data_IF_133809740727
#
_entry.id   IF_133809740727
#
_cell.length_a   1.000
_cell.length_b   1.000
_cell.length_c   1.000
_cell.angle_alpha   90.00
_cell.angle_beta   90.00
_cell.angle_gamma   90.00
#
_symmetry.space_group_name_H-M   'P 1'
#
loop_
_entity.id
_entity.type
_entity.pdbx_description
1 polymer ?
#
# COMPACT_ATOMS: atom_id res chain seq x y z
N UNK A 1 22.49 -4.30 -10.17
CA UNK A 1 22.84 -4.66 -8.94
C UNK A 1 21.29 -5.15 -8.52
N UNK A 2 21.69 -6.40 -8.45
CA UNK A 2 20.36 -7.16 -7.87
C UNK A 2 20.39 -7.45 -6.49
N UNK A 3 19.92 -6.88 -5.69
CA UNK A 3 19.97 -6.85 -4.32
C UNK A 3 18.97 -8.18 -3.97
N UNK A 4 19.39 -9.28 -3.37
CA UNK A 4 18.72 -10.46 -3.28
C UNK A 4 17.99 -9.65 -2.26
N UNK A 5 16.22 -9.90 -2.65
CA UNK A 5 15.76 -9.76 -1.27
C UNK A 5 16.06 -10.71 0.29
N UNK A 6 16.66 -10.67 1.42
CA UNK A 6 17.43 -11.78 2.24
C UNK A 6 15.99 -12.64 2.58
N UNK A 7 15.59 -13.44 2.65
CA UNK A 7 15.27 -14.42 3.06
C UNK A 7 15.78 -15.32 4.35
N UNK A 8 15.52 -15.19 5.24
CA UNK A 8 16.13 -15.50 6.60
C UNK A 8 16.01 -17.31 6.47
N UNK A 9 17.18 -18.11 7.01
CA UNK A 9 17.33 -19.19 6.98
C UNK A 9 17.33 -19.50 8.52
N UNK A 10 17.38 -18.79 9.28
CA UNK A 10 17.53 -19.38 11.04
C UNK A 10 16.51 -17.99 11.91
N UNK A 11 16.55 -19.32 12.93
CA UNK A 11 15.09 -18.02 13.91
C UNK A 11 15.83 -17.06 14.27
N UNK A 12 16.94 -16.96 14.37
CA UNK A 12 18.03 -15.54 14.70
C UNK A 12 17.67 -14.34 14.44
N UNK A 13 18.08 -14.33 12.91
CA UNK A 13 17.87 -13.58 11.68
C UNK A 13 16.46 -13.06 12.00
N UNK A 14 15.79 -14.01 12.10
CA UNK A 14 14.06 -13.54 11.90
C UNK A 14 14.39 -12.69 13.23
N UNK A 15 14.19 -12.68 14.26
CA UNK A 15 14.06 -12.47 15.76
C UNK A 15 14.88 -10.81 15.57
N UNK A 16 15.90 -10.88 14.73
CA UNK A 16 16.93 -9.52 14.05
C UNK A 16 15.63 -8.74 13.20
N UNK A 17 15.07 -9.04 12.57
CA UNK A 17 14.10 -8.51 11.23
C UNK A 17 12.69 -8.04 11.73
N UNK A 18 12.58 -8.81 12.97
CA UNK A 18 10.82 -8.09 13.47
C UNK A 18 11.32 -7.38 14.52
N UNK A 19 12.63 -6.90 15.35
CA UNK A 19 12.53 -6.14 16.07
C UNK A 19 13.23 -4.89 15.73
N UNK A 20 13.46 -4.54 14.18
CA UNK A 20 13.87 -3.81 13.53
C UNK A 20 13.20 -2.68 12.46
N UNK A 21 13.12 -1.84 13.30
CA UNK A 21 12.11 -0.66 12.27
C UNK A 21 12.93 0.23 10.87
N UNK A 22 12.54 -0.17 10.13
CA UNK A 22 13.36 0.04 8.77
C UNK A 22 12.19 1.76 8.63
N UNK A 23 13.17 2.63 7.41
CA UNK A 23 12.74 3.57 6.35
C UNK A 23 11.16 3.61 6.14
N UNK A 24 10.93 2.38 5.70
CA UNK A 24 10.43 2.13 4.40
C UNK A 24 8.90 0.92 5.37
N UNK A 25 7.69 1.04 4.80
CA UNK A 25 6.89 0.46 5.13
C UNK A 25 6.84 -0.91 4.58
N UNK A 26 7.32 -0.97 3.26
CA UNK A 26 7.96 -1.93 2.45
C UNK A 26 8.51 -3.01 3.13
N UNK A 27 9.63 -2.38 3.15
CA UNK A 27 10.64 -3.26 3.66
C UNK A 27 10.38 -3.65 5.24
N UNK A 28 9.72 -3.52 6.10
CA UNK A 28 9.56 -3.74 7.53
C UNK A 28 8.44 -5.02 7.08
N UNK A 29 7.70 -4.63 6.19
CA UNK A 29 6.40 -5.91 6.00
C UNK A 29 7.33 -7.00 4.91
N UNK A 30 8.01 -6.83 4.02
CA UNK A 30 9.08 -8.09 3.80
C UNK A 30 10.31 -8.67 4.47
N UNK A 31 11.03 -7.33 5.83
CA UNK A 31 11.97 -7.97 6.40
C UNK A 31 10.70 -9.20 7.89
N UNK A 32 9.46 -8.81 8.15
CA UNK A 32 9.06 -9.38 9.38
C UNK A 32 8.05 -10.50 8.87
N UNK A 33 7.01 -10.51 7.49
CA UNK A 33 6.67 -11.87 6.56
C UNK A 33 7.42 -12.90 6.18
N UNK A 34 8.85 -12.27 5.95
CA UNK A 34 9.71 -13.25 4.30
C UNK A 34 9.31 -13.37 3.62
N UNK A 35 8.95 -12.03 2.77
CA UNK A 35 8.19 -11.96 1.59
C UNK A 35 9.14 -11.38 0.44
N UNK A 36 9.11 -12.45 -0.91
CA UNK A 36 9.84 -11.59 -2.19
C UNK A 36 8.59 -10.88 -2.54
N UNK A 37 9.11 -9.40 -3.02
CA UNK A 37 8.45 -8.61 -4.07
C UNK A 37 8.66 -9.36 -5.22
N UNK A 38 7.53 -9.75 -5.95
CA UNK A 38 7.22 -9.87 -7.47
C UNK A 38 7.45 -8.35 -7.97
N UNK A 39 8.75 -7.98 -8.80
CA UNK A 39 8.73 -6.67 -9.44
C UNK A 39 8.69 -6.94 -10.72
N UNK A 40 8.44 -8.01 -11.46
CA UNK A 40 7.98 -8.04 -12.97
C UNK A 40 6.55 -8.06 -12.84
N UNK A 41 5.71 -8.64 -12.09
CA UNK A 41 4.25 -8.33 -12.02
C UNK A 41 3.84 -6.85 -12.03
N UNK A 42 4.32 -5.95 -11.70
CA UNK A 42 4.54 -4.78 -11.17
C UNK A 42 3.70 -3.92 -11.70
N UNK A 43 2.82 -2.95 -12.44
CA UNK A 43 2.50 -2.27 -13.19
C UNK A 43 2.08 -0.50 -12.86
N UNK A 44 2.71 -0.07 -13.50
CA UNK A 44 2.54 1.70 -13.28
C UNK A 44 0.60 2.22 -13.89
N UNK A 45 -0.02 2.47 -12.74
CA UNK A 45 -1.35 2.47 -12.51
C UNK A 45 -1.37 4.12 -13.11
N UNK A 46 -1.19 5.17 -13.04
CA UNK A 46 -0.86 6.42 -13.43
C UNK A 46 0.20 7.58 -13.67
N UNK A 47 0.24 8.16 -14.25
CA UNK A 47 1.22 9.19 -13.97
C UNK A 47 0.70 10.67 -14.34
N UNK A 48 1.77 11.54 -13.18
CA UNK A 48 1.16 12.70 -13.06
C UNK A 48 2.62 13.70 -13.07
N UNK A 49 2.49 14.44 -13.71
CA UNK A 49 3.78 15.75 -13.91
C UNK A 49 3.72 16.59 -12.77
N UNK A 50 2.73 17.18 -11.87
CA UNK A 50 2.52 18.30 -11.31
C UNK A 50 2.45 17.31 -9.61
N UNK A 51 3.21 17.75 -8.57
CA UNK A 51 3.87 17.03 -7.71
C UNK A 51 2.43 17.05 -6.84
N UNK A 52 1.22 18.39 -6.80
CA UNK A 52 0.55 18.49 -5.88
C UNK A 52 -0.77 17.63 -5.98
N UNK A 53 -0.95 17.75 -8.01
CA UNK A 53 -2.11 16.75 -7.79
C UNK A 53 -1.65 15.64 -8.17
N UNK A 54 -0.45 14.91 -8.34
CA UNK A 54 0.01 13.72 -8.22
C UNK A 54 -0.43 12.85 -6.29
N UNK A 55 -0.13 13.83 -5.86
CA UNK A 55 -0.07 13.62 -3.95
C UNK A 55 -1.53 13.64 -3.74
N UNK A 56 -2.61 14.31 -4.14
CA UNK A 56 -4.19 14.64 -3.85
C UNK A 56 -4.10 12.67 -4.41
N UNK A 57 -4.12 12.76 -6.45
CA UNK A 57 -4.77 11.73 -6.10
C UNK A 57 -4.01 10.27 -5.89
N UNK A 58 -2.85 10.52 -5.23
CA UNK A 58 -2.28 8.98 -4.63
C UNK A 58 -3.24 8.95 -3.50
N UNK A 59 -3.33 9.95 -3.11
CA UNK A 59 -4.36 10.20 -1.73
C UNK A 59 -5.64 9.33 -1.76
N UNK A 60 -6.10 9.80 -2.69
CA UNK A 60 -7.89 9.84 -3.20
C UNK A 60 -7.70 7.91 -3.73
N UNK A 61 -6.34 7.36 -4.25
CA UNK A 61 -6.58 5.95 -4.18
C UNK A 61 -6.31 5.27 -3.32
N UNK A 62 -5.35 5.61 -2.44
CA UNK A 62 -4.83 5.18 -0.81
C UNK A 62 -6.01 4.76 -0.23
N UNK A 63 -7.28 5.99 0.14
CA UNK A 63 -8.11 5.99 0.63
C UNK A 63 -9.26 5.11 0.25
N UNK A 64 -9.12 5.40 -0.72
CA UNK A 64 -10.45 3.87 -1.47
C UNK A 64 -10.07 2.48 -1.23
N UNK A 65 -8.96 2.04 -1.07
CA UNK A 65 -7.95 0.81 -1.13
C UNK A 65 -8.42 0.42 0.70
N UNK A 66 -8.53 -1.02 0.87
CA UNK A 66 -9.09 -1.61 1.95
C UNK A 66 -8.12 -1.98 2.57
N UNK A 67 -6.75 -2.40 1.53
CA UNK A 67 -5.74 -2.79 2.27
C UNK A 67 -4.28 -1.99 2.41
N UNK A 68 -4.39 -0.97 3.05
CA UNK A 68 -3.89 -0.39 2.98
C UNK A 68 -2.22 -0.43 3.95
N UNK A 69 -1.15 -0.40 3.21
CA UNK A 69 0.25 -1.04 3.94
C UNK A 69 1.39 0.33 4.14
N UNK A 70 0.44 1.91 3.59
CA UNK A 70 1.12 2.98 3.93
C UNK A 70 1.24 3.30 5.66
N UNK A 71 1.93 3.79 6.13
CA UNK A 71 1.97 4.36 7.49
C UNK A 71 1.35 5.63 7.70
N UNK A 72 0.94 6.87 6.79
CA UNK A 72 0.35 7.61 6.68
C UNK A 72 -0.61 7.13 6.20
N UNK A 73 -1.67 8.06 7.26
CA UNK A 73 -3.27 7.81 6.45
C UNK A 73 -3.92 7.91 5.51
N UNK A 74 -2.92 8.96 4.62
CA UNK A 74 -3.85 9.68 3.21
C UNK A 74 -2.92 9.90 2.56
N UNK A 75 -1.71 9.43 2.33
CA UNK A 75 -0.66 9.27 1.46
C UNK A 75 0.05 10.41 1.17
N UNK A 76 0.85 11.47 1.60
CA UNK A 76 1.38 12.59 0.78
C UNK A 76 0.43 13.90 1.46
N UNK A 77 -0.95 13.95 0.78
CA UNK A 77 -1.65 15.02 0.97
C UNK A 77 -2.98 14.22 2.14
N UNK A 78 -3.30 15.44 3.13
CA UNK A 78 -4.00 14.79 4.29
C UNK A 78 -5.97 15.36 4.01
N UNK A 79 -6.03 14.02 3.30
CA UNK A 79 -7.73 13.84 2.92
C UNK A 79 -8.75 14.76 4.12
N UNK A 80 -9.45 15.44 3.97
CA UNK A 80 -10.48 15.69 5.04
C UNK A 80 -11.39 14.55 5.15
N UNK A 81 -11.78 14.14 6.69
CA UNK A 81 -12.50 12.88 7.25
C UNK A 81 -13.96 13.15 6.51
N UNK A 82 -14.63 14.18 6.11
CA UNK A 82 -15.79 14.63 5.57
C UNK A 82 -16.08 13.79 3.91
N UNK A 83 -14.52 13.21 4.00
CA UNK A 83 -14.88 12.54 1.83
C UNK A 83 -15.24 11.28 2.31
N UNK A 84 -14.43 10.94 3.43
CA UNK A 84 -14.68 9.36 3.50
C UNK A 84 -15.93 8.48 3.16
N UNK A 85 -17.36 8.75 3.05
CA UNK A 85 -18.06 8.34 2.57
C UNK A 85 -18.36 8.60 1.10
N UNK A 86 -17.43 9.24 0.75
CA UNK A 86 -17.70 8.92 -1.21
C UNK A 86 -16.83 8.03 -1.26
N UNK A 87 -15.72 7.11 -0.46
CA UNK A 87 -15.20 5.86 -1.29
C UNK A 87 -15.63 4.43 -0.71
N UNK A 88 -16.76 4.77 0.24
CA UNK A 88 -17.72 3.48 0.49
C UNK A 88 -18.84 3.13 -0.23
N UNK A 89 -19.07 4.01 -0.77
CA UNK A 89 -20.43 3.83 -1.99
C UNK A 89 -20.35 3.33 -3.05
N UNK A 90 -19.45 2.26 -3.63
CA UNK A 90 -18.81 1.64 -4.92
C UNK A 90 -19.23 0.11 -4.65
N UNK A 91 -20.14 -0.23 -3.68
CA UNK A 91 -20.40 -1.49 -3.82
C UNK A 91 -21.58 -2.01 -3.55
N UNK A 92 -22.62 -0.94 -4.46
CA UNK A 92 -23.57 -1.43 -4.90
C UNK A 92 -23.70 -2.28 -5.96
N UNK A 93 -23.38 -3.22 -5.94
CA UNK A 93 -23.58 -4.44 -7.01
C UNK A 93 -25.17 -4.30 -6.94
N UNK A 94 -25.73 -4.32 -8.58
CA UNK A 94 -26.79 -4.23 -9.12
C UNK A 94 -27.63 -4.95 -9.06
N UNK A 95 -28.25 -5.28 -7.93
CA UNK A 95 -29.08 -6.77 -8.03
C UNK A 95 -30.63 -6.22 -8.70
N UNK A 96 -30.14 -6.80 -9.78
CA UNK A 96 -30.95 -6.51 -11.20
C UNK A 96 -32.35 -7.69 -10.29
N UNK A 97 -33.48 -7.09 -9.55
CA UNK A 97 -34.64 -7.95 -9.34
C UNK A 97 -35.14 -8.44 -10.74
N UNK A 98 -34.72 -9.11 -11.11
CA UNK A 98 -36.04 -10.17 -12.25
C UNK A 98 -37.23 -10.39 -11.25
N UNK A 99 -38.48 -9.89 -11.77
CA UNK A 99 -39.42 -10.36 -11.57
C UNK A 99 -39.38 -11.33 -12.32
#
# INVERSE_FOLDING_TARGET
>A
MHRKLATYENNKEKLEAEATEHSSAVTNHIARHNHVIDWEGVKVIDRENNTALRKLRESVAIAKERRVMNRDEAGGYQLSPIYRPLFTAGNHSGSKSAM
#
